data_IF_722930946113
#
_entry.id   IF_722930946113
#
_cell.length_a   1.000
_cell.length_b   1.000
_cell.length_c   1.000
_cell.angle_alpha   90.00
_cell.angle_beta   90.00
_cell.angle_gamma   90.00
#
_symmetry.space_group_name_H-M   'P 1'
#
loop_
_entity.id
_entity.type
_entity.pdbx_description
1 polymer ?
#
# COMPACT_ATOMS: atom_id res chain seq x y z
N UNK A 1 -8.62 -58.33 29.44
CA UNK A 1 -7.75 -58.22 28.32
C UNK A 1 -7.11 -56.63 28.62
N UNK A 2 -6.19 -56.10 28.74
CA UNK A 2 -4.87 -55.82 28.30
C UNK A 2 -4.84 -55.63 26.97
N UNK A 3 -4.11 -53.98 27.26
CA UNK A 3 -3.46 -53.65 25.77
C UNK A 3 -4.12 -52.74 24.60
N UNK A 4 -3.87 -51.70 24.46
CA UNK A 4 -2.18 -50.94 24.61
C UNK A 4 -2.87 -49.52 23.58
N UNK A 5 -2.46 -48.35 24.40
CA UNK A 5 -2.15 -46.90 24.15
C UNK A 5 -0.82 -47.15 23.50
N UNK A 6 -0.66 -46.80 22.05
CA UNK A 6 1.00 -46.47 21.38
C UNK A 6 0.42 -45.31 20.60
N UNK A 7 1.72 -44.51 20.98
CA UNK A 7 1.98 -43.30 19.85
C UNK A 7 1.82 -43.82 18.54
N UNK A 8 1.35 -42.24 18.67
CA UNK A 8 1.86 -42.11 16.85
C UNK A 8 2.09 -40.18 16.89
N UNK A 9 3.58 -40.24 17.48
CA UNK A 9 3.85 -38.84 17.30
C UNK A 9 3.88 -38.11 16.06
N UNK A 10 2.62 -36.95 16.01
CA UNK A 10 2.78 -36.47 14.75
C UNK A 10 3.24 -35.21 15.27
N UNK A 11 4.44 -34.95 14.67
CA UNK A 11 5.47 -33.85 14.73
C UNK A 11 3.76 -32.39 14.04
N UNK A 12 3.51 -31.86 15.34
CA UNK A 12 2.67 -31.03 14.10
C UNK A 12 3.80 -29.76 14.18
N UNK A 13 4.69 -29.46 13.49
CA UNK A 13 5.05 -28.35 12.32
C UNK A 13 3.69 -27.71 12.71
N UNK A 14 3.88 -26.65 13.55
CA UNK A 14 3.55 -24.94 13.92
C UNK A 14 4.18 -24.51 12.17
N UNK A 15 3.27 -24.86 11.07
CA UNK A 15 3.31 -24.09 10.22
C UNK A 15 2.17 -22.68 10.69
N UNK A 16 3.30 -21.81 11.22
CA UNK A 16 2.99 -20.34 11.71
C UNK A 16 2.66 -19.95 10.06
N UNK A 17 1.54 -20.25 9.31
CA UNK A 17 0.94 -19.77 8.29
C UNK A 17 1.00 -18.32 9.03
N UNK A 18 1.66 -17.29 8.60
CA UNK A 18 1.56 -15.66 8.51
C UNK A 18 0.47 -15.78 8.09
N UNK A 19 -1.03 -15.14 8.61
CA UNK A 19 -2.12 -14.85 7.72
C UNK A 19 -1.58 -13.73 7.89
N UNK A 20 -1.47 -12.79 7.15
CA UNK A 20 -1.07 -11.99 6.34
C UNK A 20 -2.44 -11.47 6.25
N UNK A 21 -3.00 -10.42 7.54
CA UNK A 21 -4.37 -10.13 7.56
C UNK A 21 -4.69 -9.12 6.30
N UNK A 22 -5.48 -9.96 4.93
CA UNK A 22 -5.72 -9.40 3.98
C UNK A 22 -7.31 -8.72 4.16
N UNK A 23 -7.43 -7.66 5.63
CA UNK A 23 -7.74 -6.78 5.64
C UNK A 23 -7.65 -5.73 4.38
N UNK A 24 -8.61 -5.74 3.50
CA UNK A 24 -8.67 -4.78 2.00
C UNK A 24 -9.04 -3.41 2.75
N UNK A 25 -7.86 -2.67 2.09
CA UNK A 25 -8.27 -1.32 2.46
C UNK A 25 -9.62 -0.81 2.28
N UNK A 26 -9.89 0.20 3.28
CA UNK A 26 -11.30 0.73 3.52
C UNK A 26 -11.67 2.44 3.51
N UNK A 27 -12.18 2.58 3.67
CA UNK A 27 -12.69 4.57 3.86
C UNK A 27 -13.04 4.85 5.36
N UNK A 28 -12.86 3.52 6.28
CA UNK A 28 -13.55 3.99 7.52
C UNK A 28 -12.96 4.96 7.67
N UNK A 29 -13.15 6.21 8.52
CA UNK A 29 -12.55 7.15 9.37
C UNK A 29 -11.88 8.32 8.23
N UNK A 30 -12.29 8.44 7.04
CA UNK A 30 -12.31 9.26 5.78
C UNK A 30 -12.99 10.31 6.58
N UNK A 31 -12.16 11.70 6.24
CA UNK A 31 -12.74 12.72 7.15
C UNK A 31 -13.19 13.38 8.63
N UNK A 32 -12.55 12.58 8.99
CA UNK A 32 -12.43 12.36 10.52
C UNK A 32 -11.20 11.91 11.28
N UNK A 33 -11.06 10.47 11.25
CA UNK A 33 -9.53 10.03 11.78
C UNK A 33 -8.12 9.98 10.78
N UNK A 34 -8.79 9.80 9.49
CA UNK A 34 -7.60 10.20 8.04
C UNK A 34 -8.31 10.83 6.85
N UNK A 35 -7.33 11.89 6.40
CA UNK A 35 -7.88 12.52 5.29
C UNK A 35 -7.62 11.25 4.22
N UNK A 36 -8.73 11.28 3.42
CA UNK A 36 -8.71 10.50 2.02
C UNK A 36 -9.15 11.03 0.81
N UNK A 37 -8.95 10.23 -0.44
CA UNK A 37 -9.21 11.26 -1.45
C UNK A 37 -9.55 9.58 -2.39
N UNK A 38 -10.68 9.69 -3.34
CA UNK A 38 -10.97 8.94 -3.64
C UNK A 38 -11.73 9.12 -4.96
N UNK A 39 -11.48 8.46 -5.90
CA UNK A 39 -11.66 8.64 -7.73
C UNK A 39 -12.66 7.34 -8.40
N UNK A 40 -13.39 6.89 -8.93
CA UNK A 40 -14.56 8.53 -8.32
C UNK A 40 -15.00 8.93 -6.86
N UNK A 41 -15.24 10.27 -6.59
CA UNK A 41 -15.76 10.24 -5.44
C UNK A 41 -16.88 8.89 -4.73
N UNK A 42 -16.37 8.79 -3.34
CA UNK A 42 -17.06 7.61 -2.86
C UNK A 42 -17.39 6.10 -3.53
N UNK A 43 -16.33 5.46 -4.15
CA UNK A 43 -15.66 4.14 -4.76
C UNK A 43 -15.76 3.75 -3.67
N UNK A 44 -15.68 2.08 -4.00
CA UNK A 44 -15.08 1.53 -2.47
C UNK A 44 -13.66 1.07 -3.25
N UNK A 45 -12.66 1.50 -2.05
CA UNK A 45 -11.08 1.42 -2.06
C UNK A 45 -10.46 -0.14 -2.78
N UNK A 46 -11.77 -1.46 -2.31
CA UNK A 46 -11.59 -2.73 -2.69
C UNK A 46 -11.96 -3.00 -4.41
N UNK A 47 -12.15 -1.63 -4.79
CA UNK A 47 -13.03 -1.84 -6.36
C UNK A 47 -11.56 -1.39 -7.18
N UNK A 48 -12.02 -2.34 -8.03
CA UNK A 48 -10.60 -1.92 -9.25
C UNK A 48 -10.76 -0.80 -9.83
N UNK A 49 -11.63 -0.06 -10.43
CA UNK A 49 -12.11 1.30 -10.97
C UNK A 49 -12.39 1.99 -9.98
N UNK A 50 -11.66 1.74 -8.53
CA UNK A 50 -11.43 2.93 -7.61
C UNK A 50 -9.88 3.57 -7.29
N UNK A 51 -9.51 4.64 -7.60
CA UNK A 51 -8.18 5.01 -6.97
C UNK A 51 -8.66 5.66 -5.50
N UNK A 52 -8.39 4.88 -4.89
CA UNK A 52 -8.11 5.58 -3.13
C UNK A 52 -6.66 5.91 -2.41
N UNK A 53 -6.62 6.69 -2.24
CA UNK A 53 -5.40 7.32 -1.03
C UNK A 53 -6.10 7.61 0.00
N UNK A 54 -5.25 7.92 0.92
CA UNK A 54 -6.00 7.94 2.75
C UNK A 54 -4.87 7.94 3.34
N UNK A 55 -4.27 9.16 4.07
CA UNK A 55 -3.15 9.01 5.38
C UNK A 55 -3.63 10.23 6.17
N UNK A 56 -2.65 9.98 7.51
CA UNK A 56 -2.93 9.87 8.70
C UNK A 56 -1.31 10.60 9.61
N UNK A 57 -0.85 11.89 9.69
CA UNK A 57 0.50 12.28 10.46
C UNK A 57 0.29 12.44 11.94
N UNK A 58 0.93 11.64 12.29
CA UNK A 58 1.52 11.54 13.54
C UNK A 58 2.29 12.46 14.00
N UNK A 59 2.00 13.64 14.90
CA UNK A 59 2.87 14.61 15.23
C UNK A 59 4.10 14.74 16.10
N UNK A 60 4.04 13.22 17.15
CA UNK A 60 4.80 13.10 18.17
C UNK A 60 6.07 12.44 17.08
N UNK A 61 5.89 11.11 16.11
CA UNK A 61 7.01 10.62 14.99
C UNK A 61 7.51 11.65 14.20
N UNK A 62 6.40 12.54 13.70
CA UNK A 62 6.48 13.51 12.35
C UNK A 62 6.62 12.82 11.45
N UNK A 63 5.89 11.84 11.30
CA UNK A 63 5.74 11.05 10.26
C UNK A 63 3.78 10.72 9.66
N UNK A 64 4.09 10.53 8.19
CA UNK A 64 2.71 10.22 7.94
C UNK A 64 2.66 8.44 7.20
N UNK A 65 1.67 8.36 7.49
CA UNK A 65 1.54 6.90 7.08
C UNK A 65 0.28 7.01 6.26
N UNK A 66 0.83 6.40 5.20
CA UNK A 66 -0.46 6.17 3.77
C UNK A 66 -0.68 4.89 3.44
N UNK A 67 -2.28 4.55 2.90
CA UNK A 67 -2.84 3.37 2.25
C UNK A 67 -3.23 4.47 0.82
N UNK A 68 -2.75 2.90 0.03
CA UNK A 68 -2.89 3.17 -1.19
C UNK A 68 -3.60 2.22 -1.84
N UNK A 69 -4.72 2.32 -2.67
CA UNK A 69 -5.75 1.02 -3.83
C UNK A 69 -6.09 1.83 -4.85
N UNK A 70 -6.03 0.71 -5.65
CA UNK A 70 -6.17 0.81 -7.41
C UNK A 70 -6.01 -0.45 -8.39
N UNK A 71 -7.06 -0.21 -9.46
CA UNK A 71 -6.60 -1.25 -10.34
C UNK A 71 -6.58 -0.38 -12.01
N UNK A 72 -5.69 -0.79 -12.78
CA UNK A 72 -6.69 -0.41 -14.07
C UNK A 72 -7.53 -1.31 -14.58
N UNK A 73 -8.95 -1.32 -14.95
CA UNK A 73 -9.41 -2.20 -16.33
C UNK A 73 -8.20 -2.79 -17.27
N UNK A 74 -7.43 -2.70 -17.50
CA UNK A 74 -6.91 -4.13 -18.18
C UNK A 74 -5.62 -4.55 -17.35
N UNK A 75 -5.71 -4.90 -16.23
CA UNK A 75 -5.29 -6.09 -15.31
C UNK A 75 -3.81 -5.17 -14.81
N UNK A 76 -3.68 -4.19 -14.45
CA UNK A 76 -2.42 -3.83 -13.98
C UNK A 76 -2.55 -3.09 -12.86
N UNK A 77 -2.27 -4.01 -11.89
CA UNK A 77 -2.81 -3.18 -9.94
C UNK A 77 -1.85 -2.08 -9.63
N UNK A 78 -2.29 -0.71 -10.19
CA UNK A 78 -1.88 0.17 -9.75
C UNK A 78 -2.65 0.99 -9.60
N UNK A 79 -1.49 1.82 -8.16
CA UNK A 79 -1.66 3.02 -7.22
C UNK A 79 -0.77 3.76 -7.56
N UNK A 80 -1.12 5.76 -7.38
CA UNK A 80 0.12 6.08 -7.01
C UNK A 80 -0.10 7.20 -6.52
N UNK A 81 1.02 8.48 -6.02
CA UNK A 81 0.31 9.98 -5.30
C UNK A 81 1.88 10.44 -5.14
N UNK A 82 1.95 11.95 -5.36
CA UNK A 82 3.03 12.31 -6.04
C UNK A 82 2.63 13.29 -5.04
N UNK A 83 4.00 13.98 -4.12
CA UNK A 83 3.87 15.39 -3.53
C UNK A 83 4.76 16.45 -4.71
N UNK A 84 3.86 17.11 -5.11
CA UNK A 84 4.20 17.84 -5.99
C UNK A 84 3.67 19.59 -5.97
N UNK A 85 4.35 20.28 -6.13
CA UNK A 85 4.01 21.95 -6.18
C UNK A 85 3.07 22.35 -7.22
N UNK A 86 2.80 21.58 -8.15
CA UNK A 86 1.09 21.95 -9.58
C UNK A 86 0.06 20.94 -8.88
N UNK A 87 -0.96 21.51 -9.37
CA UNK A 87 -1.79 20.61 -10.51
C UNK A 87 -1.87 19.52 -10.59
N UNK A 88 -0.53 18.77 -11.09
CA UNK A 88 -0.11 17.61 -12.01
C UNK A 88 1.07 17.51 -11.06
N UNK A 89 1.11 15.85 -10.97
CA UNK A 89 2.10 14.52 -10.27
C UNK A 89 3.07 14.56 -11.05
N UNK A 90 3.28 15.33 -12.08
CA UNK A 90 4.51 16.23 -12.89
C UNK A 90 5.79 16.25 -11.81
N UNK A 91 7.40 16.00 -12.10
CA UNK A 91 8.19 16.93 -11.35
C UNK A 91 7.86 16.16 -9.61
N UNK A 92 7.14 16.07 -9.08
CA UNK A 92 6.82 15.35 -7.96
C UNK A 92 7.52 14.14 -7.16
N UNK A 93 7.47 14.03 -5.86
CA UNK A 93 7.53 13.00 -5.01
C UNK A 93 6.98 11.53 -5.33
N UNK A 94 7.13 10.94 -6.44
CA UNK A 94 6.45 9.77 -6.71
C UNK A 94 6.43 8.69 -5.97
N UNK A 95 5.45 8.23 -4.87
CA UNK A 95 5.15 6.96 -4.60
C UNK A 95 4.28 6.12 -4.80
N UNK A 96 4.43 5.25 -5.39
CA UNK A 96 3.44 4.24 -6.26
C UNK A 96 3.62 2.66 -6.06
N UNK A 97 2.75 1.70 -6.19
CA UNK A 97 2.29 0.43 -6.13
C UNK A 97 1.97 0.13 -7.75
N UNK A 98 2.76 -1.35 -7.64
CA UNK A 98 2.53 -2.26 -8.64
C UNK A 98 2.42 -3.83 -8.20
N UNK A 99 1.31 -4.04 -9.06
CA UNK A 99 1.35 -5.47 -8.35
C UNK A 99 0.71 -5.69 -6.37
N UNK A 100 2.27 -6.38 -5.92
CA UNK A 100 2.16 -6.52 -5.25
C UNK A 100 4.01 -5.50 -4.53
N UNK A 101 4.17 -4.45 -4.89
CA UNK A 101 5.55 -4.17 -4.96
C UNK A 101 5.11 -2.49 -4.75
N UNK A 102 5.86 -1.80 -3.67
CA UNK A 102 5.93 -0.43 -3.12
C UNK A 102 7.02 0.24 -4.27
N UNK A 103 6.96 0.98 -4.44
CA UNK A 103 8.14 1.94 -5.58
C UNK A 103 7.89 3.34 -5.07
N UNK A 104 9.35 3.98 -5.45
CA UNK A 104 9.56 5.41 -5.56
C UNK A 104 9.56 5.98 -6.95
N UNK A 105 9.34 6.92 -7.16
CA UNK A 105 9.90 7.58 -8.59
C UNK A 105 9.68 9.28 -8.91
N UNK A 106 10.02 9.61 -9.85
CA UNK A 106 9.64 10.92 -10.89
C UNK A 106 8.81 10.97 -11.86
N UNK A 107 7.72 11.54 -12.03
CA UNK A 107 7.05 11.40 -13.33
C UNK A 107 7.77 12.44 -13.84
N UNK A 108 8.12 12.81 -15.59
CA UNK A 108 8.73 13.60 -16.45
C UNK A 108 7.54 14.49 -17.10
N UNK A 109 6.42 13.76 -16.93
CA UNK A 109 5.01 14.33 -17.81
C UNK A 109 3.83 13.91 -17.49
N UNK A 110 2.77 14.21 -17.53
CA UNK A 110 1.63 13.56 -17.19
C UNK A 110 0.95 12.21 -18.01
N UNK A 111 0.83 11.35 -17.49
CA UNK A 111 0.29 9.88 -17.98
C UNK A 111 1.82 9.28 -19.06
N UNK A 112 3.04 9.46 -18.58
CA UNK A 112 4.13 8.92 -18.51
C UNK A 112 4.14 7.84 -17.59
N UNK A 113 5.24 6.93 -17.94
CA UNK A 113 5.59 6.06 -16.79
C UNK A 113 6.31 6.55 -16.06
N UNK A 114 6.03 6.18 -14.68
CA UNK A 114 7.54 6.71 -13.73
C UNK A 114 9.00 5.92 -13.81
N UNK A 115 9.94 7.76 -13.93
CA UNK A 115 10.86 6.76 -13.76
C UNK A 115 11.46 6.39 -12.34
N UNK A 116 11.42 5.13 -12.11
CA UNK A 116 11.82 4.44 -11.10
C UNK A 116 13.06 4.82 -10.46
N UNK A 117 13.02 4.94 -9.07
CA UNK A 117 13.96 4.74 -8.30
C UNK A 117 14.95 3.20 -8.03
N UNK A 118 16.20 3.24 -7.66
CA UNK A 118 16.40 1.64 -7.88
C UNK A 118 16.12 1.50 -5.97
N UNK A 119 15.80 2.12 -5.02
CA UNK A 119 15.54 2.11 -3.89
C UNK A 119 14.38 2.83 -3.64
N UNK A 120 13.87 2.12 -2.63
CA UNK A 120 13.15 3.24 -1.63
C UNK A 120 14.13 4.33 -0.81
N UNK A 121 12.85 5.65 -0.93
CA UNK A 121 14.24 6.84 0.35
C UNK A 121 14.37 6.02 1.61
N UNK A 122 15.49 6.35 2.41
CA UNK A 122 16.14 5.70 3.69
C UNK A 122 14.67 6.92 4.52
N UNK A 123 14.27 5.99 5.19
CA UNK A 123 13.09 6.52 6.41
C UNK A 123 12.12 5.49 6.13
N UNK A 124 11.40 5.46 4.60
CA UNK A 124 10.33 4.59 4.39
C UNK A 124 10.15 3.33 5.33
N UNK A 125 8.94 3.13 5.56
CA UNK A 125 8.97 1.80 6.56
C UNK A 125 7.64 1.35 6.64
N UNK A 126 7.20 0.17 7.73
CA UNK A 126 5.81 -0.46 7.25
C UNK A 126 5.40 -0.51 6.43
N UNK A 127 5.77 -1.17 5.31
CA UNK A 127 5.53 -1.68 3.96
C UNK A 127 4.87 -2.73 4.11
N UNK A 128 3.51 -2.84 3.16
CA UNK A 128 3.02 -3.67 2.76
C UNK A 128 2.06 -3.46 2.11
N UNK A 129 2.18 -4.30 0.52
CA UNK A 129 1.94 -4.39 -0.47
C UNK A 129 1.29 -5.50 -0.98
N UNK A 130 0.17 -5.85 -1.56
CA UNK A 130 -0.59 -7.20 -1.44
C UNK A 130 -1.43 -6.88 -3.00
N UNK A 131 -2.12 -7.40 -3.31
CA UNK A 131 -3.31 -7.78 -4.88
C UNK A 131 -4.08 -8.34 -4.31
N UNK A 132 -5.11 -7.99 -4.47
CA UNK A 132 -6.78 -8.73 -4.37
C UNK A 132 -7.39 -7.99 -5.24
N UNK A 133 -8.14 -9.52 -6.15
CA UNK A 133 -9.70 -9.02 -7.04
C UNK A 133 -8.81 -8.11 -8.15
N UNK A 134 -7.99 -8.29 -8.56
CA UNK A 134 -7.31 -7.17 -9.18
C UNK A 134 -7.45 -5.42 -9.06
N UNK A 135 -7.13 -5.62 -7.32
CA UNK A 135 -6.58 -4.41 -7.11
C UNK A 135 -5.19 -4.19 -6.62
N UNK A 136 -4.53 -3.69 -6.52
CA UNK A 136 -3.14 -3.57 -5.73
C UNK A 136 -3.49 -2.76 -4.59
N UNK A 137 -3.05 -2.77 -3.36
CA UNK A 137 -3.03 -2.12 -2.27
C UNK A 137 -1.66 -1.84 -1.62
N UNK A 138 -1.36 -0.51 -1.41
CA UNK A 138 -0.10 -0.70 -0.45
C UNK A 138 -0.51 0.09 1.20
N UNK A 139 0.21 -0.35 2.01
CA UNK A 139 0.28 0.88 3.40
C UNK A 139 1.97 1.00 2.94
N UNK A 140 2.37 2.40 3.83
CA UNK A 140 3.98 2.95 3.73
C UNK A 140 3.65 4.00 4.89
N UNK A 141 4.64 4.12 6.06
CA UNK A 141 4.73 5.13 6.71
C UNK A 141 6.31 6.18 6.33
N UNK A 142 6.16 7.49 5.93
CA UNK A 142 7.85 8.10 5.75
C UNK A 142 7.80 9.02 6.59
N UNK A 143 8.59 9.78 6.93
CA UNK A 143 8.82 11.01 7.34
C UNK A 143 8.49 11.91 6.76
N UNK A 144 7.62 13.25 7.36
CA UNK A 144 7.17 14.23 6.35
C UNK A 144 8.36 15.33 5.96
N UNK A 145 9.88 15.19 6.18
CA UNK A 145 10.74 15.76 5.61
C UNK A 145 11.81 14.43 5.49
N UNK A 146 11.65 14.30 3.80
CA UNK A 146 12.72 13.14 3.12
C UNK A 146 13.91 13.66 2.04
N UNK A 147 14.84 13.47 2.21
CA UNK A 147 16.19 13.59 0.86
C UNK A 147 15.89 12.40 -0.08
N UNK A 148 15.85 13.15 -1.00
CA UNK A 148 16.07 11.60 -2.03
C UNK A 148 17.57 11.65 -2.66
N UNK A 149 18.19 10.86 -2.29
CA UNK A 149 19.48 10.84 -2.80
C UNK A 149 19.47 10.17 -4.25
#
# INVERSE_FOLDING_TARGET
MRSSMKCALIVCFAVAVLLKSSHGLNNTGCGTSKSCYMMPAGCSPSSSSCLFVSYTYNPTSQEFTFELSGGSGAGTQYAAMAFTSGAEMMNGDLYYCIGSELKSGSLGTRYALPTTTPALPTGVTSISANTANGVGECTFTRPASITKT
#
